data_IF_682794352808
#
_entry.id   IF_682794352808
#
_cell.length_a   1.000
_cell.length_b   1.000
_cell.length_c   1.000
_cell.angle_alpha   90.00
_cell.angle_beta   90.00
_cell.angle_gamma   90.00
#
_symmetry.space_group_name_H-M   'P 1'
#
loop_
_entity.id
_entity.type
_entity.pdbx_description
1 polymer ?
#
# COMPACT_ATOMS: atom_id res chain seq x y z
N UNK A 1 -0.41 -8.05 -0.89
CA UNK A 1 0.06 -6.44 -1.14
C UNK A 1 -0.64 -5.58 -0.21
N UNK A 2 -0.40 -5.07 1.49
CA UNK A 2 -1.17 -3.82 1.55
C UNK A 2 -0.53 -3.01 1.70
N UNK A 3 -0.92 -1.93 1.61
CA UNK A 3 0.26 -0.54 1.64
C UNK A 3 -1.07 0.56 2.83
N UNK A 4 -0.48 1.11 3.80
CA UNK A 4 -1.16 2.15 4.27
C UNK A 4 -0.70 3.59 4.89
N UNK A 5 -1.37 4.70 5.10
CA UNK A 5 -0.82 5.65 5.45
C UNK A 5 -0.03 6.02 6.69
N UNK A 6 1.10 7.66 6.58
CA UNK A 6 2.09 7.48 7.51
C UNK A 6 1.61 7.04 9.19
N UNK A 7 -0.10 7.15 9.26
CA UNK A 7 -0.45 7.11 10.60
C UNK A 7 -0.74 5.21 10.63
N UNK A 8 -0.63 4.02 9.96
CA UNK A 8 -1.16 3.06 9.65
C UNK A 8 -2.36 2.68 9.85
N UNK A 9 -3.31 3.74 9.33
CA UNK A 9 -4.88 3.85 10.04
C UNK A 9 -5.51 3.70 9.20
N UNK A 10 -5.24 3.74 7.78
CA UNK A 10 -6.32 3.71 6.40
C UNK A 10 -5.15 2.60 5.03
N UNK A 11 -5.86 2.07 4.83
CA UNK A 11 -5.67 1.34 3.54
C UNK A 11 -5.43 2.38 2.44
N UNK A 12 -4.50 2.13 1.52
CA UNK A 12 -4.09 2.98 0.87
C UNK A 12 -4.39 2.61 -0.50
N UNK A 13 -3.31 1.16 -0.37
CA UNK A 13 -3.42 0.25 -1.93
C UNK A 13 -3.33 -1.39 -1.31
N UNK A 14 -4.23 -1.86 -1.83
CA UNK A 14 -4.44 -3.36 -1.85
C UNK A 14 -4.23 -4.15 -3.34
N UNK A 15 -3.40 -5.30 -3.27
CA UNK A 15 -3.50 -5.98 -4.56
C UNK A 15 -3.18 -7.60 -4.18
N UNK A 16 -3.71 -8.18 -5.06
CA UNK A 16 -3.27 -9.99 -4.65
C UNK A 16 -2.64 -10.45 -5.84
N UNK A 17 -1.59 -11.32 -5.48
CA UNK A 17 -0.41 -11.54 -6.85
C UNK A 17 0.56 -10.09 -7.39
N UNK A 18 0.57 -9.63 -5.93
CA UNK A 18 1.21 -8.28 -6.12
C UNK A 18 2.75 -8.30 -6.99
N UNK A 19 3.13 -7.61 -8.20
CA UNK A 19 3.97 -8.23 -9.07
C UNK A 19 5.01 -6.62 -9.38
N UNK A 20 5.20 -5.64 -8.42
CA UNK A 20 6.23 -4.71 -8.47
C UNK A 20 5.76 -3.26 -9.07
N UNK A 21 4.18 -3.41 -9.23
CA UNK A 21 3.53 -2.13 -10.41
C UNK A 21 2.50 -1.16 -9.85
N UNK A 22 2.59 -1.19 -8.63
CA UNK A 22 2.00 0.41 -7.89
C UNK A 22 2.60 1.37 -8.54
N UNK A 23 1.71 2.60 -8.94
CA UNK A 23 2.63 3.67 -9.27
C UNK A 23 1.75 4.65 -8.58
N UNK A 24 1.48 4.51 -7.44
CA UNK A 24 1.39 5.99 -6.17
C UNK A 24 -0.34 5.94 -6.21
N UNK A 25 -1.20 5.26 -7.28
CA UNK A 25 -2.48 5.52 -7.10
C UNK A 25 -3.28 4.58 -5.90
N UNK A 26 -3.94 5.49 -5.01
CA UNK A 26 -4.98 4.88 -4.42
C UNK A 26 -6.14 3.94 -4.76
N UNK A 27 -6.30 2.67 -4.54
CA UNK A 27 -7.52 2.01 -4.53
C UNK A 27 -8.47 1.68 -3.33
N UNK A 28 -7.96 2.04 -1.81
CA UNK A 28 -8.08 2.18 -0.88
C UNK A 28 -9.48 2.38 -0.20
N UNK A 29 -10.16 2.34 0.53
CA UNK A 29 -11.49 2.36 1.15
C UNK A 29 -12.04 3.79 1.33
N UNK A 30 -11.12 4.49 1.25
CA UNK A 30 -11.03 6.38 1.52
C UNK A 30 -10.65 6.85 0.22
N UNK A 31 -10.76 6.09 -0.88
CA UNK A 31 -10.12 6.57 -2.20
C UNK A 31 -11.20 7.88 -2.54
N UNK A 32 -11.12 9.37 -2.59
CA UNK A 32 -11.78 10.25 -3.07
C UNK A 32 -12.31 10.30 -4.36
N UNK A 33 -10.98 10.01 -5.26
CA UNK A 33 -10.47 10.14 -6.60
C UNK A 33 -9.19 9.24 -6.98
N UNK A 34 -10.24 8.60 -7.82
CA UNK A 34 -8.96 6.95 -8.33
C UNK A 34 -8.16 7.34 -9.25
N UNK A 35 -7.83 8.62 -9.72
CA UNK A 35 -7.17 9.10 -10.78
C UNK A 35 -5.72 9.77 -10.04
N UNK A 36 -5.71 10.34 -8.79
CA UNK A 36 -4.95 11.29 -7.98
C UNK A 36 -4.12 9.98 -7.31
N UNK A 37 -2.93 10.47 -7.89
CA UNK A 37 -1.30 9.97 -7.05
C UNK A 37 -1.65 10.41 -5.20
N UNK A 38 -1.09 9.60 -4.73
CA UNK A 38 -1.10 9.36 -2.87
C UNK A 38 -0.12 11.00 -2.52
N UNK A 39 -0.55 11.68 -1.45
CA UNK A 39 0.91 12.38 -1.55
C UNK A 39 2.19 12.48 -1.33
N UNK A 40 3.27 12.63 -1.27
CA UNK A 40 4.87 12.32 -1.23
C UNK A 40 4.59 12.37 0.70
N UNK A 41 5.61 11.26 0.99
CA UNK A 41 5.42 10.85 2.14
C UNK A 41 6.06 9.49 2.32
N UNK A 42 5.95 9.09 3.80
CA UNK A 42 6.19 7.25 4.15
C UNK A 42 5.07 6.91 4.46
N UNK A 43 5.05 5.95 3.51
CA UNK A 43 3.96 4.55 3.89
C UNK A 43 4.22 3.26 4.36
N UNK A 44 3.76 2.86 4.64
CA UNK A 44 3.87 1.45 5.50
C UNK A 44 3.16 0.08 4.90
N UNK A 45 3.75 -0.94 4.69
CA UNK A 45 3.28 -1.87 3.41
C UNK A 45 3.17 -3.14 4.47
N UNK A 46 2.27 -3.91 4.21
CA UNK A 46 2.27 -5.44 4.51
C UNK A 46 2.43 -6.44 3.40
N UNK A 47 3.34 -7.33 3.19
CA UNK A 47 3.37 -8.27 1.82
C UNK A 47 3.31 -9.56 2.71
N UNK A 48 2.05 -10.36 2.54
CA UNK A 48 2.02 -11.69 2.58
C UNK A 48 2.28 -12.37 1.29
N UNK A 49 3.21 -13.31 1.24
CA UNK A 49 3.54 -14.40 0.11
C UNK A 49 2.30 -15.98 0.28
N UNK A 50 1.41 -15.79 1.08
CA UNK A 50 0.27 -16.63 1.03
C UNK A 50 1.12 -18.27 1.16
N UNK A 51 2.42 -18.55 1.93
CA UNK A 51 3.00 -19.79 1.75
C UNK A 51 3.63 -20.25 3.47
N UNK A 52 2.41 -19.69 4.17
CA UNK A 52 2.34 -19.77 5.80
C UNK A 52 3.62 -19.23 6.30
N UNK A 53 4.23 -18.40 5.54
CA UNK A 53 5.45 -17.31 6.49
C UNK A 53 4.81 -16.53 7.23
N UNK A 54 5.28 -15.72 7.67
CA UNK A 54 4.97 -14.30 8.85
C UNK A 54 4.91 -13.64 7.47
N UNK A 55 3.82 -12.24 7.20
CA UNK A 55 4.04 -11.45 6.67
C UNK A 55 5.25 -10.49 6.77
N UNK A 56 5.84 -9.81 5.96
CA UNK A 56 7.02 -9.05 5.80
C UNK A 56 6.26 -7.47 6.07
N UNK A 57 6.82 -6.90 6.38
CA UNK A 57 6.32 -5.18 7.18
C UNK A 57 7.91 -4.61 7.23
N UNK A 58 7.12 -3.37 6.40
CA UNK A 58 8.01 -2.28 6.33
C UNK A 58 7.60 -0.72 5.97
N UNK A 59 8.20 -0.31 5.88
CA UNK A 59 8.19 1.11 5.04
C UNK A 59 8.36 1.56 4.00
N UNK A 60 7.73 2.35 3.05
CA UNK A 60 8.19 2.99 1.78
C UNK A 60 8.02 4.34 1.46
N UNK A 61 8.89 5.37 0.85
CA UNK A 61 8.37 6.28 0.63
C UNK A 61 8.36 6.41 -0.84
N UNK A 62 7.77 7.91 -0.95
CA UNK A 62 6.52 8.48 -2.29
C UNK A 62 7.39 9.87 -2.01
N UNK A 63 7.67 9.98 -3.37
CA UNK A 63 8.31 10.94 -3.98
C UNK A 63 7.30 11.52 -5.48
#
# INVERSE_FOLDING_TARGET
>A
MKIYNRWGGYEVYTASGYNNTWDGVSNGPRTVNEEDKVPVGTYYYVLDLGQGDEPRIGWLYIN
#
